data_IF_074009086827
#
_entry.id   IF_074009086827
#
_cell.length_a   1.000
_cell.length_b   1.000
_cell.length_c   1.000
_cell.angle_alpha   90.00
_cell.angle_beta   90.00
_cell.angle_gamma   90.00
#
_symmetry.space_group_name_H-M   'P 1'
#
loop_
_entity.id
_entity.type
_entity.pdbx_description
1 polymer ?
#
# COMPACT_ATOMS: atom_id res chain seq x y z
N UNK A 1 -17.94 -2.64 13.74
CA UNK A 1 -16.60 -3.12 13.61
C UNK A 1 -15.66 -2.45 14.01
N UNK A 2 -14.87 -2.66 15.28
CA UNK A 2 -13.54 -1.80 15.35
C UNK A 2 -12.84 -2.49 14.62
N UNK A 3 -11.75 -2.02 14.32
CA UNK A 3 -10.01 -2.46 13.89
C UNK A 3 -9.74 -3.07 15.45
N UNK A 4 -9.33 -4.08 15.42
CA UNK A 4 -8.58 -5.08 16.58
C UNK A 4 -7.22 -3.93 16.24
N UNK A 5 -7.02 -3.02 17.67
CA UNK A 5 -5.90 -2.47 17.41
C UNK A 5 -4.36 -3.31 18.19
N UNK A 6 -4.56 -4.10 17.48
CA UNK A 6 -3.06 -5.16 17.84
C UNK A 6 -2.72 -5.07 16.56
N UNK A 7 -1.17 -4.92 17.09
CA UNK A 7 0.14 -4.72 15.99
C UNK A 7 -0.02 -5.64 14.71
N UNK A 8 0.59 -5.64 13.63
CA UNK A 8 0.42 -7.06 12.44
C UNK A 8 1.32 -7.79 13.17
N UNK A 9 0.82 -8.70 12.81
CA UNK A 9 1.93 -10.49 13.20
C UNK A 9 1.86 -11.46 12.14
N UNK A 10 3.05 -12.25 12.22
CA UNK A 10 3.35 -13.16 10.96
C UNK A 10 2.21 -13.90 10.28
N UNK A 11 1.35 -14.00 11.36
CA UNK A 11 -0.13 -14.68 10.74
C UNK A 11 -1.38 -13.80 10.29
N UNK A 12 -1.12 -12.58 10.32
CA UNK A 12 -2.19 -11.28 10.19
C UNK A 12 -0.89 -10.03 10.13
N UNK A 13 -0.85 -10.32 8.39
CA UNK A 13 -0.29 -8.84 7.89
C UNK A 13 -0.71 -7.91 7.29
N UNK A 14 -1.07 -6.74 7.82
CA UNK A 14 -1.59 -5.28 7.55
C UNK A 14 -1.43 -5.14 5.79
N UNK A 15 -2.38 -5.41 5.47
CA UNK A 15 -2.74 -4.75 3.59
C UNK A 15 -3.37 -3.96 3.69
N UNK A 16 -2.87 -3.01 2.83
CA UNK A 16 -3.27 -1.66 2.43
C UNK A 16 -3.42 -1.82 0.68
N UNK A 17 -4.60 -1.30 0.37
CA UNK A 17 -4.96 -1.00 -1.05
C UNK A 17 -4.57 0.03 -1.75
N UNK A 18 -4.45 0.61 -2.87
CA UNK A 18 -4.21 1.19 -3.50
C UNK A 18 -6.04 2.48 -3.59
N UNK A 19 -5.65 3.87 -3.75
CA UNK A 19 -6.66 4.52 -3.81
C UNK A 19 -7.80 4.03 -5.06
N UNK A 20 -8.63 4.32 -5.15
CA UNK A 20 -10.13 3.39 -5.46
C UNK A 20 -10.37 4.47 -6.71
N UNK A 21 -10.00 5.73 -6.87
CA UNK A 21 -10.64 6.33 -7.45
C UNK A 21 -9.67 6.50 -8.89
N UNK A 22 -8.50 6.20 -8.69
CA UNK A 22 -7.66 5.78 -10.24
C UNK A 22 -8.20 4.51 -10.93
N UNK A 23 -8.30 3.39 -10.27
CA UNK A 23 -9.69 2.06 -10.46
C UNK A 23 -10.82 2.58 -11.41
N UNK A 24 -11.88 3.60 -10.47
CA UNK A 24 -12.65 4.26 -10.99
C UNK A 24 -12.63 4.50 -12.74
N UNK A 25 -11.63 5.47 -12.55
CA UNK A 25 -11.54 5.91 -13.62
C UNK A 25 -10.88 5.79 -14.86
N UNK A 26 -9.70 4.27 -14.48
CA UNK A 26 -8.98 3.53 -15.65
C UNK A 26 -10.28 2.56 -15.45
N UNK A 27 -11.47 1.97 -14.78
CA UNK A 27 -12.42 1.37 -15.50
C UNK A 27 -13.89 2.02 -16.23
N UNK A 28 -13.75 3.20 -16.06
CA UNK A 28 -14.83 3.84 -16.42
C UNK A 28 -14.37 4.23 -17.87
N UNK A 29 -13.24 4.86 -18.48
CA UNK A 29 -12.57 5.15 -19.42
C UNK A 29 -12.28 3.75 -20.18
N UNK A 30 -11.72 2.66 -19.75
CA UNK A 30 -11.76 1.60 -20.76
C UNK A 30 -13.19 0.99 -21.52
N UNK A 31 -13.87 1.04 -20.18
CA UNK A 31 -15.60 0.24 -20.61
C UNK A 31 -16.56 1.35 -21.75
N UNK A 32 -15.61 2.58 -21.77
CA UNK A 32 -16.35 3.67 -22.44
C UNK A 32 -15.84 3.52 -24.29
N UNK A 33 -14.55 2.91 -24.28
CA UNK A 33 -13.80 2.69 -24.94
C UNK A 33 -14.39 1.46 -26.00
N UNK A 34 -14.16 0.52 -24.99
CA UNK A 34 -15.36 -0.61 -25.26
C UNK A 34 -16.41 -0.52 -26.18
N UNK A 35 -16.95 0.29 -25.34
CA UNK A 35 -18.56 0.41 -25.90
C UNK A 35 -18.76 1.31 -26.99
N UNK A 36 -17.98 2.39 -27.45
CA UNK A 36 -17.52 2.62 -28.07
C UNK A 36 -16.84 1.82 -29.56
N UNK A 37 -15.99 1.39 -29.63
CA UNK A 37 -15.55 0.21 -30.43
C UNK A 37 -16.37 -0.69 -31.26
N UNK A 38 -17.10 -1.28 -30.08
CA UNK A 38 -18.10 -2.36 -30.30
C UNK A 38 -18.76 -1.29 -31.19
N UNK A 39 -19.43 -0.51 -30.86
CA UNK A 39 -20.57 0.34 -31.71
C UNK A 39 -20.12 0.35 -33.03
N UNK A 40 -18.89 1.17 -33.00
CA UNK A 40 -18.20 1.19 -34.43
C UNK A 40 -17.97 -0.39 -35.06
N UNK A 41 -17.27 -1.35 -34.60
CA UNK A 41 -17.46 -2.92 -35.16
C UNK A 41 -18.74 -3.08 -35.71
N UNK A 42 -19.83 -2.96 -35.07
CA UNK A 42 -21.14 -3.06 -35.58
C UNK A 42 -21.78 -2.02 -36.90
N UNK A 43 -21.37 -1.18 -36.89
CA UNK A 43 -21.60 -0.14 -37.81
C UNK A 43 -20.55 -0.61 -39.08
N UNK A 44 -19.22 -0.65 -39.04
CA UNK A 44 -18.19 -0.68 -40.12
C UNK A 44 -18.22 -1.84 -40.94
N UNK A 45 -18.94 -2.92 -40.13
CA UNK A 45 -18.22 -4.48 -39.89
C UNK A 45 -16.77 -4.97 -40.06
N UNK A 46 -16.34 -3.97 -39.43
CA UNK A 46 -14.45 -4.11 -39.14
C UNK A 46 -14.04 -4.48 -37.93
N UNK A 47 -12.96 -5.03 -38.15
CA UNK A 47 -12.48 -4.98 -36.49
C UNK A 47 -12.05 -3.88 -35.92
N UNK A 48 -12.34 -3.09 -34.93
CA UNK A 48 -11.65 -2.05 -34.18
C UNK A 48 -10.26 -2.14 -33.38
N UNK A 49 -9.51 -2.02 -33.25
CA UNK A 49 -8.12 -2.71 -32.65
C UNK A 49 -8.15 -1.30 -31.37
N UNK A 50 -9.17 -0.29 -31.20
CA UNK A 50 -9.13 0.11 -29.93
C UNK A 50 -10.01 -0.27 -28.41
N UNK A 51 -10.22 -2.00 -29.03
CA UNK A 51 -11.28 -2.29 -28.37
C UNK A 51 -9.96 -3.34 -26.84
N UNK A 52 -8.70 -3.56 -27.71
CA UNK A 52 -7.91 -3.97 -27.08
C UNK A 52 -7.35 -3.40 -25.91
N UNK A 53 -7.32 -2.09 -26.44
CA UNK A 53 -6.56 -1.04 -25.36
C UNK A 53 -7.91 -0.78 -24.38
N UNK A 54 -9.04 -0.58 -24.86
CA UNK A 54 -10.50 -0.99 -23.85
C UNK A 54 -10.13 -1.64 -22.57
N UNK A 55 -10.12 -2.88 -23.14
CA UNK A 55 -10.05 -4.23 -22.30
C UNK A 55 -8.79 -4.22 -21.42
N UNK A 56 -7.51 -3.57 -22.16
CA UNK A 56 -6.02 -3.19 -21.06
C UNK A 56 -6.88 -2.30 -19.73
N UNK A 57 -6.93 -1.66 -20.36
CA UNK A 57 -7.66 -0.02 -19.46
C UNK A 57 -8.62 -0.39 -18.37
N UNK A 58 -9.48 -1.06 -18.56
CA UNK A 58 -10.75 -2.07 -18.04
C UNK A 58 -9.97 -2.78 -17.07
N UNK A 59 -8.89 -3.74 -17.46
CA UNK A 59 -8.57 -5.05 -16.68
C UNK A 59 -7.49 -4.37 -15.17
N UNK A 60 -6.36 -3.39 -15.81
CA UNK A 60 -6.10 -2.54 -15.09
C UNK A 60 -7.11 -1.48 -14.20
N UNK A 61 -8.22 -1.09 -14.57
CA UNK A 61 -8.81 -0.88 -13.41
C UNK A 61 -9.38 -1.12 -12.48
N UNK A 62 -9.87 -2.58 -12.61
CA UNK A 62 -10.53 -4.04 -12.12
C UNK A 62 -9.01 -4.10 -11.31
N UNK A 63 -7.81 -4.48 -11.00
CA UNK A 63 -6.38 -4.61 -10.53
C UNK A 63 -6.49 -3.65 -9.35
N UNK A 64 -6.84 -2.83 -9.83
CA UNK A 64 -6.81 -1.47 -8.52
C UNK A 64 -7.67 -1.54 -7.61
N UNK A 65 -8.66 -2.20 -7.35
CA UNK A 65 -9.83 -3.35 -6.35
C UNK A 65 -9.44 -4.15 -5.51
N UNK A 66 -8.76 -4.93 -6.37
CA UNK A 66 -8.32 -6.09 -5.57
C UNK A 66 -7.10 -6.26 -5.18
N UNK A 67 -5.98 -5.99 -5.79
CA UNK A 67 -4.50 -5.76 -5.53
C UNK A 67 -4.06 -5.05 -4.31
N UNK A 68 -3.72 -5.39 -3.28
CA UNK A 68 -2.59 -4.59 -2.23
C UNK A 68 -1.58 -3.94 -2.97
N UNK A 69 -1.78 -3.02 -2.91
CA UNK A 69 -0.50 -1.42 -3.43
C UNK A 69 0.61 -2.44 -2.25
N UNK A 70 0.81 -2.82 -0.28
CA UNK A 70 1.80 -3.22 0.61
C UNK A 70 1.31 -3.94 1.24
N UNK A 71 2.13 -4.51 1.76
CA UNK A 71 1.91 -5.67 3.07
C UNK A 71 2.88 -5.14 4.36
N UNK A 72 2.68 -5.00 5.32
CA UNK A 72 3.15 -4.77 6.65
C UNK A 72 3.05 -6.02 7.22
N UNK A 73 4.21 -6.55 7.61
CA UNK A 73 4.34 -7.87 8.78
C UNK A 73 5.35 -7.22 10.13
N UNK A 74 5.34 -7.85 11.15
CA UNK A 74 6.40 -7.56 11.88
C UNK A 74 7.87 -7.39 11.90
N UNK A 75 8.41 -7.75 10.31
CA UNK A 75 9.98 -7.44 10.41
C UNK A 75 10.04 -6.95 8.87
N UNK A 76 9.01 -6.42 7.98
CA UNK A 76 9.39 -6.16 6.74
C UNK A 76 7.97 -5.61 6.30
N UNK A 77 8.42 -4.54 5.43
CA UNK A 77 7.30 -4.00 4.37
C UNK A 77 7.75 -4.69 3.01
N UNK A 78 6.29 -4.79 2.32
CA UNK A 78 6.55 -5.38 1.23
C UNK A 78 5.87 -4.71 0.16
N UNK A 79 6.55 -3.99 -0.81
CA UNK A 79 5.67 -2.99 -1.69
C UNK A 79 5.85 -4.33 -3.05
N UNK A 80 4.04 -4.17 -3.90
CA UNK A 80 4.01 -4.52 -4.76
C UNK A 80 3.44 -3.64 -6.03
N UNK A 81 3.48 -4.58 -7.27
CA UNK A 81 3.26 -3.19 -8.77
C UNK A 81 1.81 -3.96 -8.68
N UNK A 82 1.32 -3.81 -9.58
CA UNK A 82 -0.43 -3.70 -9.53
C UNK A 82 -0.54 -5.01 -10.43
N UNK A 83 0.58 -5.91 -10.70
CA UNK A 83 0.18 -7.63 -10.94
C UNK A 83 0.50 -8.29 -9.63
N UNK A 84 1.02 -7.76 -8.72
CA UNK A 84 0.79 -8.28 -7.54
C UNK A 84 2.48 -8.76 -7.53
N UNK A 85 3.53 -8.65 -8.35
CA UNK A 85 4.77 -8.92 -8.12
C UNK A 85 5.46 -8.18 -7.11
N UNK A 86 6.30 -8.91 -6.11
CA UNK A 86 7.16 -7.83 -5.30
C UNK A 86 8.18 -7.48 -5.65
N UNK A 87 8.31 -5.52 -5.56
CA UNK A 87 8.75 -4.60 -6.33
C UNK A 87 9.93 -4.37 -5.30
N UNK A 88 9.57 -4.14 -3.54
CA UNK A 88 10.88 -4.47 -3.24
C UNK A 88 10.79 -4.33 -1.59
N UNK A 89 11.60 -5.05 -1.07
CA UNK A 89 11.25 -5.55 0.70
C UNK A 89 12.17 -4.70 1.05
N UNK A 90 11.50 -3.56 2.63
CA UNK A 90 12.51 -3.30 3.42
C UNK A 90 12.25 -4.24 4.46
N UNK A 91 13.24 -4.62 5.24
CA UNK A 91 13.57 -5.54 6.62
C UNK A 91 13.33 -4.25 7.59
N UNK A 92 13.35 -4.93 8.48
CA UNK A 92 13.64 -4.31 9.87
C UNK A 92 13.22 -4.76 10.96
N UNK A 93 13.63 -4.55 12.17
CA UNK A 93 13.69 -5.55 13.37
C UNK A 93 11.83 -5.35 13.89
N UNK A 94 11.77 -3.71 14.07
CA UNK A 94 10.30 -3.77 15.00
C UNK A 94 9.55 -2.61 14.42
N UNK A 95 8.25 -2.62 14.50
CA UNK A 95 7.58 -1.40 13.84
C UNK A 95 7.89 0.21 14.28
N UNK A 96 8.91 0.54 15.83
CA UNK A 96 9.58 1.45 15.96
C UNK A 96 10.46 2.03 15.47
N UNK A 97 10.78 1.33 14.46
CA UNK A 97 11.77 1.93 13.05
C UNK A 97 11.04 2.53 11.77
N UNK A 98 10.07 2.53 11.70
CA UNK A 98 8.73 3.16 10.93
C UNK A 98 8.43 4.55 11.18
N UNK A 99 8.52 5.56 10.56
CA UNK A 99 8.43 6.67 10.78
C UNK A 99 7.85 7.12 9.20
N UNK A 100 6.90 8.38 9.82
CA UNK A 100 5.94 8.82 9.07
C UNK A 100 6.22 10.20 8.58
N UNK A 101 7.16 10.74 7.90
CA UNK A 101 7.60 12.22 8.12
C UNK A 101 7.17 12.95 6.45
N UNK A 102 6.08 14.14 6.66
CA UNK A 102 5.90 14.83 5.50
C UNK A 102 4.64 13.78 4.37
N UNK A 103 4.40 12.73 5.15
CA UNK A 103 3.84 12.05 3.87
C UNK A 103 4.60 10.91 3.27
N UNK A 104 5.74 10.87 3.25
CA UNK A 104 6.77 9.57 3.35
C UNK A 104 7.15 8.67 4.53
N UNK A 105 6.71 7.55 3.98
CA UNK A 105 7.04 6.77 5.19
C UNK A 105 8.78 5.83 5.16
N UNK A 106 9.24 6.44 5.82
CA UNK A 106 10.86 5.94 6.27
C UNK A 106 10.83 4.73 6.99
N UNK A 107 11.77 3.66 6.29
CA UNK A 107 12.37 3.12 7.56
C UNK A 107 13.85 2.76 7.77
N UNK A 108 14.15 2.52 9.18
CA UNK A 108 15.10 2.09 9.94
C UNK A 108 15.58 1.09 9.69
N UNK A 109 16.83 1.07 9.13
CA UNK A 109 17.29 -1.00 9.11
C UNK A 109 18.92 -0.58 10.02
N UNK A 110 18.64 -1.28 11.12
CA UNK A 110 20.39 -1.76 11.54
C UNK A 110 20.96 -2.77 10.67
N UNK A 111 20.23 -3.28 9.32
CA UNK A 111 21.10 -4.17 8.35
C UNK A 111 21.70 -3.13 6.86
N UNK A 112 21.50 -1.79 6.92
CA UNK A 112 22.10 -0.76 6.29
C UNK A 112 23.13 -0.37 7.13
N UNK A 113 23.96 -0.12 6.41
CA UNK A 113 24.92 0.67 6.92
C UNK A 113 25.13 2.24 7.13
N UNK A 114 24.73 2.81 8.41
CA UNK A 114 24.40 3.45 9.38
C UNK A 114 23.11 3.41 9.48
N UNK A 115 22.54 4.13 10.71
CA UNK A 115 21.51 4.46 11.31
C UNK A 115 20.45 5.54 10.29
N UNK A 116 21.10 5.69 9.15
CA UNK A 116 19.99 6.64 8.21
C UNK A 116 18.90 6.34 8.30
N UNK A 117 17.68 6.88 7.94
CA UNK A 117 16.04 6.31 7.70
C UNK A 117 16.41 6.36 6.14
N UNK A 118 15.52 5.09 5.87
CA UNK A 118 15.50 5.25 4.19
C UNK A 118 14.32 5.62 3.87
N UNK A 119 14.13 6.52 2.36
CA UNK A 119 12.66 6.96 2.51
C UNK A 119 12.00 5.54 1.58
N UNK A 120 10.99 5.10 1.57
CA UNK A 120 10.29 4.17 0.83
C UNK A 120 9.71 4.79 -0.13
N UNK A 121 9.91 3.54 -1.45
CA UNK A 121 9.39 3.59 -2.72
C UNK A 121 7.72 4.44 -2.82
N UNK A 122 7.42 4.24 -1.46
CA UNK A 122 5.69 4.23 -1.56
C UNK A 122 5.26 6.00 -1.44
N UNK A 123 3.98 5.53 -2.34
CA UNK A 123 3.55 7.27 -2.49
C UNK A 123 2.33 7.14 -1.67
N UNK A 124 2.11 8.06 -1.00
CA UNK A 124 0.94 7.91 0.21
C UNK A 124 -0.58 8.47 -0.69
N UNK A 125 -0.28 9.46 -1.87
CA UNK A 125 -1.08 9.51 -3.00
C UNK A 125 -2.10 7.96 -3.54
N UNK A 126 -1.30 7.03 -3.93
CA UNK A 126 -1.80 5.91 -4.27
C UNK A 126 -2.22 5.13 -2.95
N UNK A 127 -1.97 5.47 -2.30
CA UNK A 127 -2.61 4.58 -0.87
C UNK A 127 -4.24 4.88 -0.59
N UNK A 128 -4.86 3.95 -0.39
CA UNK A 128 -6.39 4.05 0.38
C UNK A 128 -6.03 5.27 1.61
N UNK A 129 -6.78 6.08 1.75
CA UNK A 129 -6.35 7.41 2.62
C UNK A 129 -6.88 6.84 3.92
N UNK A 130 -7.96 5.97 4.36
CA UNK A 130 -8.07 5.01 5.32
C UNK A 130 -6.99 4.04 5.86
N UNK A 131 -6.39 3.60 5.18
CA UNK A 131 -5.36 2.26 5.00
C UNK A 131 -4.22 2.81 6.06
N UNK A 132 -4.11 4.56 4.84
CA UNK A 132 -3.01 5.64 5.37
C UNK A 132 -2.98 5.75 6.90
N UNK A 133 -3.99 6.00 7.45
CA UNK A 133 -4.35 6.43 8.98
C UNK A 133 -4.02 5.60 9.55
N UNK A 134 -4.46 4.02 9.39
CA UNK A 134 -4.45 3.09 10.12
C UNK A 134 -2.85 2.47 10.30
N UNK A 135 -1.64 3.03 9.11
CA UNK A 135 -0.87 2.80 9.15
C UNK A 135 0.24 3.55 10.38
N UNK A 136 -0.06 4.74 10.22
CA UNK A 136 0.03 5.98 11.85
C UNK A 136 -0.28 5.28 12.41
N UNK A 137 -1.39 5.10 12.56
CA UNK A 137 -2.13 4.66 14.40
C UNK A 137 -1.05 3.46 14.82
N UNK A 138 -1.14 2.78 13.59
CA UNK A 138 0.00 1.67 14.02
C UNK A 138 1.28 1.75 14.26
N UNK A 139 2.06 2.67 13.81
CA UNK A 139 3.44 3.50 13.83
C UNK A 139 2.83 3.89 15.20
N UNK A 140 2.30 4.92 15.44
CA UNK A 140 1.79 5.61 17.00
C UNK A 140 1.65 4.83 18.24
N UNK A 141 0.63 3.80 18.09
CA UNK A 141 0.91 2.68 19.22
C UNK A 141 2.37 1.77 19.28
N UNK A 142 3.04 1.55 18.19
CA UNK A 142 4.25 0.74 18.72
C UNK A 142 5.27 1.92 19.35
N UNK A 143 5.28 3.31 18.95
CA UNK A 143 6.40 4.27 19.86
C UNK A 143 5.81 4.52 20.97
N UNK A 144 4.24 4.16 21.55
CA UNK A 144 4.03 4.49 22.94
C UNK A 144 4.22 3.73 23.34
N UNK A 145 4.31 2.15 23.45
CA UNK A 145 4.51 1.01 24.09
C UNK A 145 6.18 1.14 24.37
N UNK A 146 6.97 1.44 23.45
CA UNK A 146 8.26 2.23 23.62
C UNK A 146 8.74 2.88 25.02
N UNK A 147 7.90 4.10 24.84
CA UNK A 147 8.04 4.55 25.69
C UNK A 147 7.99 4.47 27.37
N UNK A 148 6.85 3.88 27.01
CA UNK A 148 6.12 3.04 28.48
C UNK A 148 7.13 1.76 29.46
N UNK A 149 7.72 1.33 27.98
CA UNK A 149 8.89 0.12 28.62
C UNK A 149 9.86 0.91 29.30
N UNK A 150 10.64 2.29 28.46
CA UNK A 150 11.60 2.45 29.18
C UNK A 150 11.44 3.17 30.48
N UNK A 151 10.12 3.70 30.54
CA UNK A 151 10.11 4.93 31.60
C UNK A 151 9.20 3.94 33.21
N UNK A 152 9.31 2.22 32.79
CA UNK A 152 9.33 1.49 33.80
C UNK A 152 10.20 0.92 34.20
N UNK A 153 11.32 0.81 33.61
CA UNK A 153 12.78 0.34 34.08
C UNK A 153 13.09 1.54 35.39
N UNK A 154 13.17 2.65 34.71
CA UNK A 154 14.08 3.51 35.39
C UNK A 154 13.52 3.95 37.09
N UNK A 155 12.08 2.81 37.36
CA UNK A 155 11.63 3.35 38.60
C UNK A 155 12.51 1.70 39.96
N UNK A 156 12.81 1.15 38.98
CA UNK A 156 13.50 -0.08 39.88
C UNK A 156 15.07 -0.14 40.38
N UNK A 157 15.52 1.05 40.32
CA UNK A 157 17.23 1.16 40.97
C UNK A 157 17.20 2.57 41.44
N UNK A 158 17.24 2.35 43.12
CA UNK A 158 17.47 3.38 44.12
C UNK A 158 18.97 3.30 43.99
#
# INVERSE_FOLDING_TARGET
>A
MTPSSALPTESNHFKAYYQPWIGILLLGVGLAICVLSIGSMLQSGSFNSAIILGSGLAIAGYLYFTRPYFTLAPNRLTIYNLLGKVVKRYPFETFNKLSVENGTLYVKSSFLEGDRPEPTKLKKWLVKSKDWKRLQETIDIALEIRTSDETSFDRDHP
#
